data_IF_519264899570
#
_entry.id   IF_519264899570
#
_cell.length_a   1.000
_cell.length_b   1.000
_cell.length_c   1.000
_cell.angle_alpha   90.00
_cell.angle_beta   90.00
_cell.angle_gamma   90.00
#
_symmetry.space_group_name_H-M   'P 1'
#
loop_
_entity.id
_entity.type
_entity.pdbx_description
1 polymer ?
#
# COMPACT_ATOMS: atom_id res chain seq x y z
N UNK A 1 -91.07 1.67 66.88
CA UNK A 1 -91.22 2.46 65.64
C UNK A 1 -90.17 2.81 65.11
N UNK A 2 -89.47 2.30 64.59
CA UNK A 2 -88.10 1.79 64.52
C UNK A 2 -87.68 2.70 63.27
N UNK A 3 -86.57 3.36 63.16
CA UNK A 3 -85.74 3.71 61.83
C UNK A 3 -84.54 3.94 61.88
N UNK A 4 -84.33 3.16 61.15
CA UNK A 4 -82.57 2.54 61.12
C UNK A 4 -82.03 3.27 59.82
N UNK A 5 -81.54 4.09 59.94
CA UNK A 5 -80.51 4.54 59.21
C UNK A 5 -79.35 3.86 58.34
N UNK A 6 -78.94 3.57 57.36
CA UNK A 6 -77.91 2.93 56.48
C UNK A 6 -76.60 3.91 56.38
N UNK A 7 -76.09 3.69 56.58
CA UNK A 7 -74.51 4.53 56.43
C UNK A 7 -73.96 4.05 54.98
N UNK A 8 -73.65 4.58 54.18
CA UNK A 8 -73.25 3.77 53.22
C UNK A 8 -71.36 4.52 53.17
N UNK A 9 -70.95 3.21 52.98
CA UNK A 9 -69.19 3.61 52.95
C UNK A 9 -69.08 4.08 51.45
N UNK A 10 -68.23 4.77 51.36
CA UNK A 10 -67.90 5.07 49.64
C UNK A 10 -66.37 4.62 49.98
N UNK A 11 -66.03 3.35 49.03
CA UNK A 11 -64.91 3.16 49.04
C UNK A 11 -64.52 3.91 47.93
N UNK A 12 -63.34 4.47 47.71
CA UNK A 12 -62.29 5.25 46.33
C UNK A 12 -61.44 4.22 46.79
N UNK A 13 -61.50 3.62 45.13
CA UNK A 13 -60.28 2.53 44.69
C UNK A 13 -59.69 3.46 44.08
N UNK A 14 -58.53 3.61 44.17
CA UNK A 14 -57.22 4.43 43.35
C UNK A 14 -56.47 3.77 42.71
N UNK A 15 -57.00 3.61 41.40
CA UNK A 15 -56.65 2.99 40.25
C UNK A 15 -55.36 3.64 39.70
N UNK A 16 -53.54 2.97 40.49
CA UNK A 16 -52.51 3.14 39.96
C UNK A 16 -52.53 2.96 38.57
N UNK A 17 -52.39 3.53 37.96
CA UNK A 17 -51.82 3.46 36.62
C UNK A 17 -50.10 3.37 36.81
N UNK A 18 -49.55 2.21 36.21
CA UNK A 18 -48.45 2.02 36.64
C UNK A 18 -48.13 1.86 34.46
N UNK A 19 -47.62 3.09 34.67
CA UNK A 19 -46.62 3.34 33.42
C UNK A 19 -45.54 2.31 33.12
N UNK A 20 -45.75 1.44 32.62
CA UNK A 20 -44.39 0.55 31.55
C UNK A 20 -43.96 1.63 30.75
N UNK A 21 -42.84 1.97 31.35
CA UNK A 21 -42.00 2.61 30.25
C UNK A 21 -41.33 1.18 29.24
N UNK A 22 -41.77 0.74 28.60
CA UNK A 22 -40.80 -0.03 27.97
C UNK A 22 -39.68 0.69 27.60
N UNK A 23 -38.51 0.39 27.59
CA UNK A 23 -37.16 0.64 27.27
C UNK A 23 -37.29 -0.29 25.95
N UNK A 24 -37.51 0.07 24.81
CA UNK A 24 -37.24 -0.04 23.24
C UNK A 24 -35.51 -0.79 23.35
N UNK A 25 -35.21 -1.06 23.94
CA UNK A 25 -34.05 -2.32 23.47
C UNK A 25 -33.73 -2.33 22.05
N UNK A 26 -33.33 -1.09 21.64
CA UNK A 26 -33.04 -1.73 20.26
C UNK A 26 -31.80 -2.72 20.04
N UNK A 27 -32.11 -3.70 19.40
CA UNK A 27 -30.96 -4.60 19.56
C UNK A 27 -29.78 -4.05 19.02
N UNK A 28 -28.54 -4.40 20.06
CA UNK A 28 -27.63 -3.36 19.68
C UNK A 28 -26.74 -4.50 18.45
N UNK A 29 -26.66 -4.24 17.35
CA UNK A 29 -25.76 -4.54 16.18
C UNK A 29 -24.53 -5.32 16.89
N UNK A 30 -24.23 -6.25 17.16
CA UNK A 30 -23.13 -6.65 17.28
C UNK A 30 -21.93 -6.53 16.85
N UNK A 31 -20.97 -5.14 17.67
CA UNK A 31 -20.02 -4.59 16.62
C UNK A 31 -19.24 -5.62 16.08
N UNK A 32 -18.88 -5.05 14.38
CA UNK A 32 -17.61 -6.10 14.35
C UNK A 32 -16.44 -6.33 15.11
N UNK A 33 -15.92 -7.56 14.76
CA UNK A 33 -14.46 -7.46 15.77
C UNK A 33 -13.58 -6.73 15.66
N UNK A 34 -12.84 -6.07 16.52
CA UNK A 34 -11.57 -5.37 16.47
C UNK A 34 -12.22 -3.57 17.23
N UNK A 35 -13.32 -3.39 17.23
CA UNK A 35 -14.06 -2.58 17.48
C UNK A 35 -15.00 -2.38 18.40
N UNK A 36 -13.91 -1.45 19.27
CA UNK A 36 -15.01 -1.06 21.11
C UNK A 36 -14.89 0.55 21.15
N UNK A 37 -15.24 0.74 22.11
CA UNK A 37 -15.80 2.12 22.38
C UNK A 37 -14.49 2.71 22.54
N UNK A 38 -13.21 2.50 23.08
CA UNK A 38 -12.42 2.97 22.90
C UNK A 38 -11.03 2.45 22.15
N UNK A 39 -11.24 1.53 21.41
CA UNK A 39 -10.53 0.76 20.31
C UNK A 39 -10.75 0.58 19.07
N UNK A 40 -10.00 0.79 18.22
CA UNK A 40 -10.07 0.06 16.56
C UNK A 40 -8.64 -1.09 16.55
N UNK A 41 -8.71 -2.20 16.60
CA UNK A 41 -7.74 -3.21 16.02
C UNK A 41 -7.81 -3.37 15.04
N UNK A 42 -6.33 -3.00 14.22
CA UNK A 42 -5.50 -3.45 12.72
C UNK A 42 -4.97 -4.25 12.87
N UNK A 43 -4.60 -5.15 11.76
CA UNK A 43 -3.73 -6.27 11.22
C UNK A 43 -3.15 -6.02 9.87
N UNK A 44 -1.86 -6.54 10.31
CA UNK A 44 -0.90 -6.19 8.93
C UNK A 44 -0.06 -7.37 8.93
N UNK A 45 -0.16 -8.39 7.95
CA UNK A 45 1.15 -9.36 7.88
C UNK A 45 1.64 -8.69 6.44
N UNK A 46 3.50 -8.67 7.15
CA UNK A 46 4.41 -8.28 5.74
C UNK A 46 5.79 -8.84 6.42
N UNK A 47 6.58 -9.17 5.67
CA UNK A 47 7.83 -9.43 6.14
C UNK A 47 9.06 -8.46 6.96
N UNK A 48 8.93 -9.16 8.32
CA UNK A 48 9.63 -8.18 9.19
C UNK A 48 10.98 -8.32 9.21
N UNK A 49 11.18 -10.04 8.82
CA UNK A 49 12.43 -11.11 8.58
C UNK A 49 12.71 -11.86 7.26
N UNK A 50 13.92 -11.66 7.13
CA UNK A 50 14.10 -12.74 5.94
C UNK A 50 14.77 -11.62 4.96
N UNK A 51 15.18 -12.08 3.71
CA UNK A 51 15.73 -10.99 2.37
C UNK A 51 14.72 -9.93 2.20
N UNK A 52 13.65 -10.52 1.81
CA UNK A 52 12.57 -8.80 2.37
C UNK A 52 12.51 -8.58 3.05
N UNK A 53 12.78 -8.64 4.46
CA UNK A 53 12.45 -8.25 5.92
C UNK A 53 13.48 -7.21 5.87
N UNK A 54 15.07 -7.57 5.38
CA UNK A 54 15.66 -6.06 5.67
C UNK A 54 15.17 -4.57 4.43
N UNK A 55 14.58 -4.72 3.48
CA UNK A 55 14.19 -4.06 3.05
C UNK A 55 12.58 -3.46 3.38
N UNK A 56 11.81 -4.35 3.66
CA UNK A 56 10.78 -4.02 4.18
C UNK A 56 9.79 -4.13 5.32
N UNK A 57 10.69 -4.68 6.02
CA UNK A 57 10.86 -4.88 7.89
C UNK A 57 10.19 -3.76 8.21
N UNK A 58 10.34 -2.41 8.25
CA UNK A 58 10.17 -1.39 8.87
C UNK A 58 8.05 -1.00 8.37
N UNK A 59 8.08 -1.15 7.54
CA UNK A 59 6.83 -0.55 7.10
C UNK A 59 5.73 -0.66 8.29
N UNK A 60 5.88 -1.95 9.18
CA UNK A 60 4.63 -1.80 10.09
C UNK A 60 5.11 -0.73 11.43
N UNK A 61 6.34 -0.59 11.41
CA UNK A 61 6.71 0.52 12.53
C UNK A 61 6.52 1.98 11.64
N UNK A 62 6.52 1.65 10.62
CA UNK A 62 6.21 3.38 10.20
C UNK A 62 4.74 3.39 10.22
N UNK A 63 4.16 2.88 9.54
CA UNK A 63 2.32 2.90 9.87
C UNK A 63 2.13 3.13 11.36
N UNK A 64 2.58 2.00 12.62
CA UNK A 64 2.34 2.06 13.57
C UNK A 64 2.80 3.65 14.49
N UNK A 65 3.74 4.37 14.00
CA UNK A 65 3.81 5.89 14.18
C UNK A 65 3.51 6.72 13.82
N UNK A 66 2.78 6.45 12.70
CA UNK A 66 1.58 7.17 12.14
C UNK A 66 0.52 7.73 13.23
N UNK A 67 -0.02 5.97 13.82
CA UNK A 67 -1.01 5.83 14.23
C UNK A 67 -0.76 6.11 15.79
N UNK A 68 0.13 6.02 16.54
CA UNK A 68 0.59 6.56 18.04
C UNK A 68 0.63 8.51 17.80
N UNK A 69 0.90 8.33 16.39
CA UNK A 69 0.54 10.42 16.62
C UNK A 69 -0.44 10.80 16.58
N UNK A 70 -1.47 10.09 15.60
CA UNK A 70 -3.02 10.44 15.79
C UNK A 70 -3.33 9.70 17.13
N UNK A 71 -2.92 8.81 17.71
CA UNK A 71 -3.89 8.48 19.25
C UNK A 71 -3.55 9.76 20.32
N UNK A 72 -2.15 10.45 19.98
CA UNK A 72 -1.75 10.72 21.07
C UNK A 72 -2.51 12.51 20.75
N UNK A 73 -3.19 12.46 19.58
CA UNK A 73 -3.97 13.91 19.04
C UNK A 73 -5.61 13.55 18.92
N UNK A 74 -5.59 12.38 19.71
CA UNK A 74 -7.29 12.37 20.05
C UNK A 74 -8.10 11.14 19.21
N UNK A 75 -7.40 10.55 18.70
CA UNK A 75 -7.50 9.26 18.22
C UNK A 75 -8.35 9.40 16.76
N UNK A 76 -9.32 8.52 16.69
CA UNK A 76 -10.61 8.38 15.24
C UNK A 76 -11.93 8.17 16.40
N UNK A 77 -12.23 9.24 16.45
CA UNK A 77 -13.89 9.56 17.26
C UNK A 77 -13.48 9.19 18.10
N UNK A 78 -12.50 9.60 19.20
CA UNK A 78 -12.26 9.20 20.29
C UNK A 78 -11.83 7.61 20.83
N UNK A 79 -11.41 6.74 19.50
CA UNK A 79 -10.90 5.46 19.57
C UNK A 79 -9.44 5.94 19.54
N UNK A 80 -8.41 4.81 19.79
CA UNK A 80 -6.96 4.65 19.76
C UNK A 80 -7.14 3.58 18.65
N UNK A 81 -6.06 3.72 17.86
CA UNK A 81 -6.23 2.51 16.85
C UNK A 81 -4.59 1.90 17.07
N UNK A 82 -5.00 0.31 16.98
CA UNK A 82 -3.67 -0.55 17.78
C UNK A 82 -3.48 -1.19 16.06
N UNK A 83 -2.38 -1.37 15.94
CA UNK A 83 -1.72 -2.32 14.72
C UNK A 83 -1.13 -3.64 15.28
N UNK A 84 -1.59 -5.05 14.92
CA UNK A 84 -0.88 -6.31 15.56
C UNK A 84 -0.28 -6.59 14.04
N UNK A 85 0.69 -6.13 14.01
CA UNK A 85 1.96 -6.64 12.92
C UNK A 85 2.40 -8.38 12.98
N UNK A 86 2.27 -9.55 11.80
CA UNK A 86 2.73 -10.63 12.07
C UNK A 86 3.47 -10.56 10.64
N UNK A 87 4.79 -11.23 11.12
CA UNK A 87 5.63 -11.93 10.18
C UNK A 87 5.24 -12.55 9.35
N UNK A 88 5.84 -12.81 7.88
CA UNK A 88 5.40 -13.34 6.76
C UNK A 88 6.52 -13.98 6.12
N UNK A 89 7.92 -13.48 6.36
CA UNK A 89 9.03 -13.48 5.82
C UNK A 89 8.90 -13.20 4.05
N UNK A 90 7.94 -13.03 4.03
CA UNK A 90 7.44 -12.99 2.10
C UNK A 90 7.22 -14.52 1.81
N UNK A 91 6.87 -15.24 2.67
CA UNK A 91 6.89 -16.33 1.93
C UNK A 91 4.90 -16.65 1.91
N UNK A 92 3.97 -17.18 0.59
CA UNK A 92 2.92 -16.86 0.64
C UNK A 92 2.18 -18.20 1.47
N UNK A 93 2.99 -18.99 1.80
CA UNK A 93 2.23 -20.04 3.08
C UNK A 93 2.04 -19.65 4.32
N UNK A 94 3.21 -18.75 4.73
CA UNK A 94 3.11 -18.28 5.97
C UNK A 94 2.37 -16.76 6.14
N UNK A 95 2.06 -16.05 5.28
CA UNK A 95 1.59 -15.10 4.68
C UNK A 95 -0.23 -15.58 5.04
N UNK A 96 -0.55 -16.91 4.47
CA UNK A 96 -1.98 -17.26 4.85
C UNK A 96 -2.03 -17.78 6.11
N UNK A 97 -0.95 -18.20 6.92
CA UNK A 97 -1.32 -18.71 8.27
C UNK A 97 -1.51 -17.50 9.23
N UNK A 98 -0.42 -16.31 8.73
CA UNK A 98 -0.66 -15.50 9.43
C UNK A 98 -1.50 -14.24 9.72
N UNK A 99 -1.86 -14.19 8.28
CA UNK A 99 -3.31 -13.46 7.75
C UNK A 99 -4.45 -14.30 8.50
N UNK A 100 -4.71 -15.65 8.85
CA UNK A 100 -5.61 -16.25 9.69
C UNK A 100 -5.75 -16.34 10.85
N UNK A 101 -4.45 -15.94 11.71
CA UNK A 101 -4.00 -15.72 13.10
C UNK A 101 -4.71 -14.09 13.15
N UNK A 102 -4.45 -13.34 12.25
CA UNK A 102 -5.05 -11.70 12.44
C UNK A 102 -6.29 -11.95 12.52
N UNK A 103 -7.39 -12.50 11.98
CA UNK A 103 -8.50 -12.76 11.62
C UNK A 103 -9.19 -13.51 13.25
N UNK A 104 -8.63 -14.74 13.12
CA UNK A 104 -9.19 -15.97 14.18
C UNK A 104 -8.80 -15.37 15.84
N UNK A 105 -7.36 -15.35 15.70
CA UNK A 105 -6.60 -14.94 17.18
C UNK A 105 -6.91 -13.72 17.66
N UNK A 106 -6.85 -12.69 16.73
CA UNK A 106 -6.24 -11.09 17.22
C UNK A 106 -7.50 -10.40 17.50
N UNK A 107 -8.30 -10.67 16.13
CA UNK A 107 -9.78 -10.58 16.15
C UNK A 107 -9.67 -9.16 15.74
N UNK A 108 -8.67 -9.14 14.68
CA UNK A 108 -8.82 -7.48 13.86
C UNK A 108 -9.90 -7.05 13.04
N UNK A 109 -10.21 -5.75 13.13
CA UNK A 109 -11.39 -5.29 12.50
C UNK A 109 -10.92 -4.70 10.98
N UNK A 110 -9.88 -5.03 10.49
CA UNK A 110 -9.65 -4.52 9.35
C UNK A 110 -8.06 -5.26 9.20
N UNK A 111 -7.77 -5.49 8.18
CA UNK A 111 -5.94 -5.73 7.51
C UNK A 111 -5.72 -4.41 6.87
N UNK A 112 -4.42 -3.68 7.01
CA UNK A 112 -4.00 -2.91 6.48
C UNK A 112 -2.44 -3.28 5.98
N UNK A 113 -2.47 -2.25 4.49
CA UNK A 113 -1.07 -2.61 4.64
C UNK A 113 0.19 -4.02 4.34
N UNK A 114 -0.97 -4.93 4.05
CA UNK A 114 -0.04 -6.25 3.79
C UNK A 114 0.31 -6.29 2.28
N UNK A 115 1.87 -7.14 2.52
CA UNK A 115 2.80 -6.68 1.29
C UNK A 115 2.76 -7.67 0.49
N UNK A 116 3.08 -7.48 -0.83
CA UNK A 116 3.24 -8.98 -1.89
C UNK A 116 2.26 -9.30 -2.87
N UNK A 117 2.55 -9.61 -3.90
CA UNK A 117 1.67 -10.26 -5.12
C UNK A 117 1.00 -11.88 -4.29
N UNK A 118 2.05 -12.29 -4.33
CA UNK A 118 1.54 -13.83 -4.19
C UNK A 118 1.34 -14.43 -2.58
N UNK A 119 2.11 -13.52 -2.18
CA UNK A 119 1.35 -13.71 -0.61
C UNK A 119 0.36 -13.48 -0.18
N UNK A 120 -0.08 -12.08 -0.57
CA UNK A 120 -1.41 -11.77 -0.07
C UNK A 120 -2.90 -12.93 -0.94
N UNK A 121 -2.70 -13.20 -2.50
CA UNK A 121 -3.37 -13.85 -3.11
C UNK A 121 -3.60 -15.24 -2.46
N UNK A 122 -2.67 -15.60 -1.62
CA UNK A 122 -2.43 -16.83 -1.25
C UNK A 122 -3.27 -16.87 0.37
N UNK A 123 -2.57 -15.87 1.02
CA UNK A 123 -3.56 -14.95 2.45
C UNK A 123 -4.82 -14.86 2.34
N UNK A 124 -5.02 -14.27 1.29
CA UNK A 124 -6.57 -13.73 1.00
C UNK A 124 -7.47 -15.17 1.02
N UNK A 125 -7.20 -15.82 0.28
CA UNK A 125 -7.87 -17.21 0.00
C UNK A 125 -8.27 -17.92 1.19
N UNK A 126 -6.70 -18.15 1.67
CA UNK A 126 -6.84 -18.81 3.30
C UNK A 126 -7.31 -18.96 4.10
N UNK A 127 -7.38 -17.09 4.66
CA UNK A 127 -8.30 -16.34 5.55
C UNK A 127 -9.84 -16.13 5.48
N UNK A 128 -10.61 -16.27 4.16
CA UNK A 128 -11.76 -16.11 3.71
C UNK A 128 -12.21 -15.17 4.18
N UNK A 129 -11.11 -13.66 3.19
CA UNK A 129 -11.50 -12.30 3.90
C UNK A 129 -12.78 -11.64 3.07
N UNK A 130 -13.40 -12.40 1.90
CA UNK A 130 -14.12 -12.18 1.27
C UNK A 130 -15.44 -12.46 1.86
N UNK A 131 -15.70 -13.98 2.40
CA UNK A 131 -16.86 -14.74 3.16
C UNK A 131 -16.64 -14.15 4.39
N UNK A 132 -15.98 -13.45 5.16
CA UNK A 132 -16.23 -12.63 6.86
C UNK A 132 -16.11 -11.22 6.26
N UNK A 133 -16.35 -10.67 5.32
CA UNK A 133 -16.23 -9.33 4.84
C UNK A 133 -15.24 -8.71 5.43
N UNK A 134 -14.16 -9.05 5.69
CA UNK A 134 -12.98 -8.33 6.15
C UNK A 134 -12.63 -7.02 5.04
N UNK A 135 -12.30 -5.85 5.58
CA UNK A 135 -11.83 -5.04 4.77
C UNK A 135 -10.12 -5.41 4.79
N UNK A 136 -9.96 -5.36 3.43
CA UNK A 136 -8.55 -5.81 3.58
C UNK A 136 -7.56 -4.05 2.42
N UNK A 137 -7.16 -3.11 3.32
CA UNK A 137 -6.56 -1.91 2.75
C UNK A 137 -5.76 -1.82 2.61
N UNK A 138 -4.65 -1.39 1.24
CA UNK A 138 -4.03 -0.04 0.69
C UNK A 138 -2.75 -1.52 0.69
N UNK A 139 -3.43 -2.34 0.02
CA UNK A 139 -2.31 -3.64 -0.28
C UNK A 139 -1.40 -3.49 -0.63
N UNK A 140 -0.40 -3.74 -0.02
CA UNK A 140 1.04 -2.80 -1.10
C UNK A 140 1.46 -4.27 -2.40
N UNK A 141 0.73 -3.84 -3.24
CA UNK A 141 0.79 -4.85 -4.31
C UNK A 141 0.10 -3.67 -5.97
N UNK A 142 0.76 -3.43 -6.58
CA UNK A 142 0.34 -3.51 -8.15
C UNK A 142 -0.50 -4.35 -9.08
N UNK A 143 -0.87 -5.88 -8.42
CA UNK A 143 -1.09 -6.49 -9.43
C UNK A 143 -2.76 -6.51 -9.64
N UNK A 144 -2.71 -6.44 -11.46
CA UNK A 144 -3.97 -6.09 -11.65
C UNK A 144 -5.36 -6.71 -11.28
N UNK A 145 -4.74 -7.66 -11.00
CA UNK A 145 -5.89 -8.50 -10.69
C UNK A 145 -6.74 -8.78 -9.58
N UNK A 146 -6.12 -7.67 -8.86
CA UNK A 146 -7.13 -7.05 -7.26
C UNK A 146 -8.00 -6.10 -7.55
N UNK A 147 -7.84 -5.81 -9.07
CA UNK A 147 -9.11 -4.94 -9.30
C UNK A 147 -10.32 -5.74 -9.43
N UNK A 148 -10.63 -6.73 -10.06
CA UNK A 148 -11.71 -7.37 -10.14
C UNK A 148 -12.24 -7.86 -8.63
N UNK A 149 -13.15 -6.79 -8.48
CA UNK A 149 -14.39 -6.28 -7.19
C UNK A 149 -15.12 -7.67 -7.11
N UNK A 150 -15.52 -8.85 -8.31
CA UNK A 150 -16.08 -9.49 -8.05
C UNK A 150 -15.81 -10.98 -7.02
N UNK A 151 -14.07 -11.20 -7.33
CA UNK A 151 -13.29 -12.19 -6.90
C UNK A 151 -12.77 -11.12 -5.37
N UNK A 152 -12.45 -10.39 -5.45
CA UNK A 152 -11.70 -9.54 -4.19
C UNK A 152 -12.54 -8.22 -3.62
N UNK A 153 -13.90 -8.43 -3.32
CA UNK A 153 -14.69 -7.54 -2.78
C UNK A 153 -14.31 -6.44 -1.83
N UNK A 154 -13.53 -6.75 -1.02
CA UNK A 154 -12.97 -6.02 0.24
C UNK A 154 -11.59 -5.71 0.11
N UNK A 155 -10.96 -5.61 -0.84
CA UNK A 155 -9.06 -5.63 -1.20
C UNK A 155 -9.51 -4.11 -2.47
N UNK A 156 -8.73 -3.53 -1.26
CA UNK A 156 -8.13 -2.03 -1.99
C UNK A 156 -6.74 -2.04 -2.29
N UNK A 157 -6.16 -1.92 -3.47
CA UNK A 157 -4.74 -1.91 -3.43
C UNK A 157 -3.91 -0.77 -3.54
N UNK A 158 -2.61 -0.06 -2.89
CA UNK A 158 -2.39 0.90 -2.92
C UNK A 158 -1.29 1.56 -4.30
N UNK A 159 -0.49 0.86 -4.71
CA UNK A 159 0.43 1.14 -5.84
C UNK A 159 -0.63 1.03 -7.10
N UNK A 160 -0.35 1.96 -8.05
CA UNK A 160 -0.43 1.92 -9.40
C UNK A 160 -0.29 -0.04 -10.39
N UNK A 161 -1.24 -0.21 -10.96
CA UNK A 161 -1.24 -0.94 -11.61
C UNK A 161 0.29 -1.72 -12.36
N UNK A 162 1.00 -2.80 -11.92
CA UNK A 162 1.99 -3.07 -12.68
C UNK A 162 2.10 -3.46 -14.16
N UNK A 163 0.94 -3.43 -14.53
CA UNK A 163 0.30 -3.71 -15.96
C UNK A 163 0.43 -1.85 -16.65
N UNK A 164 0.03 -1.14 -16.00
CA UNK A 164 0.39 0.37 -16.68
C UNK A 164 1.67 0.74 -16.28
N UNK A 165 2.34 0.28 -14.93
CA UNK A 165 4.13 0.65 -14.60
C UNK A 165 4.55 0.38 -15.82
N UNK A 166 4.59 -1.12 -16.51
CA UNK A 166 5.02 -1.32 -18.01
C UNK A 166 4.72 -0.49 -19.04
N UNK A 167 3.86 -0.50 -19.45
CA UNK A 167 3.47 0.64 -20.18
C UNK A 167 4.04 1.88 -20.16
N UNK A 168 3.65 2.40 -18.65
CA UNK A 168 4.53 3.66 -18.82
C UNK A 168 5.86 3.73 -19.31
N UNK A 169 6.93 2.25 -18.54
CA UNK A 169 7.94 2.06 -19.10
C UNK A 169 8.33 2.11 -20.94
N UNK A 170 7.67 1.23 -21.33
CA UNK A 170 7.37 1.07 -22.73
C UNK A 170 7.86 2.68 -23.05
N UNK A 171 6.66 3.15 -23.03
CA UNK A 171 6.66 4.90 -23.72
C UNK A 171 8.13 5.60 -23.25
N UNK A 172 8.34 5.16 -21.64
CA UNK A 172 9.90 5.67 -21.41
C UNK A 172 10.83 5.34 -22.49
N UNK A 173 11.07 3.67 -22.67
CA UNK A 173 12.07 3.37 -23.19
C UNK A 173 11.87 4.51 -24.77
N UNK A 174 10.45 4.27 -25.29
CA UNK A 174 10.42 4.98 -26.88
C UNK A 174 10.87 6.42 -26.28
N UNK A 175 10.54 7.27 -25.79
CA UNK A 175 10.55 8.62 -25.81
C UNK A 175 12.59 8.98 -25.68
N UNK A 176 12.80 8.15 -24.40
CA UNK A 176 14.28 8.59 -24.14
C UNK A 176 15.35 8.12 -24.55
N UNK A 177 14.82 6.18 -24.62
CA UNK A 177 16.39 5.87 -24.96
C UNK A 177 15.97 5.06 -26.24
N UNK A 178 15.03 5.89 -27.20
CA UNK A 178 15.46 5.43 -29.38
C UNK A 178 14.88 4.19 -28.85
N UNK A 179 13.74 3.75 -28.02
CA UNK A 179 13.00 2.95 -28.63
C UNK A 179 13.76 1.19 -28.43
N UNK A 180 15.31 1.48 -28.02
CA UNK A 180 16.22 -0.17 -27.75
C UNK A 180 15.31 -0.75 -27.35
N UNK A 181 15.58 -1.92 -27.77
CA UNK A 181 15.53 -3.30 -27.34
C UNK A 181 16.01 -3.96 -25.27
N UNK A 182 15.19 -4.54 -25.22
CA UNK A 182 15.35 -4.61 -23.42
C UNK A 182 15.41 -5.92 -23.14
N UNK A 183 16.35 -6.54 -22.35
CA UNK A 183 16.75 -7.66 -21.61
C UNK A 183 15.54 -7.48 -20.44
N UNK A 184 14.62 -8.26 -19.85
CA UNK A 184 13.44 -8.41 -18.62
C UNK A 184 13.99 -9.07 -17.10
N UNK A 185 14.22 -8.95 -16.51
CA UNK A 185 14.34 -10.07 -15.23
C UNK A 185 13.32 -9.66 -14.18
N UNK A 186 12.58 -10.48 -13.85
CA UNK A 186 11.05 -10.12 -13.24
C UNK A 186 11.07 -11.41 -12.53
N UNK A 187 10.18 -11.45 -11.41
CA UNK A 187 9.66 -12.45 -10.54
C UNK A 187 8.86 -13.37 -11.13
N UNK A 188 8.87 -15.10 -11.02
CA UNK A 188 8.40 -15.86 -11.49
C UNK A 188 6.72 -16.05 -10.84
N UNK A 189 5.81 -14.84 -10.79
CA UNK A 189 4.77 -14.69 -10.22
C UNK A 189 4.14 -14.07 -10.96
N UNK A 190 2.30 -13.28 -10.34
CA UNK A 190 1.76 -12.62 -11.05
C UNK A 190 2.22 -11.07 -11.28
N UNK A 191 3.27 -10.95 -10.18
CA UNK A 191 4.37 -9.41 -9.94
C UNK A 191 4.39 -9.33 -11.52
N UNK A 192 5.52 -10.68 -11.70
CA UNK A 192 6.31 -10.71 -13.13
C UNK A 192 5.59 -10.76 -14.39
N UNK A 193 4.37 -11.72 -14.13
CA UNK A 193 3.31 -11.88 -15.39
C UNK A 193 3.10 -10.45 -15.44
N UNK A 194 2.22 -9.62 -14.21
CA UNK A 194 1.62 -8.35 -14.91
C UNK A 194 2.58 -7.50 -15.62
N UNK A 195 3.47 -6.98 -15.31
CA UNK A 195 4.45 -6.25 -15.96
C UNK A 195 5.23 -6.52 -17.87
N UNK A 196 5.50 -7.95 -17.67
CA UNK A 196 4.93 -8.49 -19.02
C UNK A 196 3.99 -8.46 -19.85
N UNK A 197 2.66 -8.88 -19.25
CA UNK A 197 1.55 -8.05 -19.92
C UNK A 197 1.28 -6.66 -20.54
N UNK A 198 1.58 -5.72 -19.58
CA UNK A 198 2.25 -4.52 -19.62
C UNK A 198 3.09 -4.17 -20.74
N UNK A 199 3.94 -4.58 -20.91
CA UNK A 199 4.51 -4.32 -22.18
C UNK A 199 4.21 -5.14 -23.41
N UNK A 200 3.70 -5.99 -23.05
CA UNK A 200 2.92 -6.62 -24.92
C UNK A 200 1.28 -5.96 -25.25
N UNK A 201 1.13 -5.37 -24.02
CA UNK A 201 0.06 -4.41 -24.54
C UNK A 201 0.58 -2.93 -25.08
N UNK A 202 1.44 -2.97 -24.63
CA UNK A 202 2.37 -1.37 -25.30
C UNK A 202 3.26 -1.95 -26.69
N UNK A 203 2.76 -3.12 -26.89
CA UNK A 203 3.83 -3.56 -28.41
C UNK A 203 5.31 -3.27 -28.16
N UNK A 204 5.49 -3.46 -26.80
CA UNK A 204 7.27 -3.54 -26.89
C UNK A 204 7.56 -4.42 -26.00
N UNK A 205 7.17 -6.17 -26.16
CA UNK A 205 7.39 -6.65 -25.27
C UNK A 205 9.26 -6.77 -25.32
N UNK A 206 9.51 -7.87 -24.03
CA UNK A 206 11.38 -8.07 -23.78
C UNK A 206 11.43 -8.63 -25.21
N UNK A 207 12.78 -8.15 -25.66
CA UNK A 207 13.79 -8.99 -26.56
C UNK A 207 14.37 -10.59 -25.58
N UNK A 208 14.33 -10.44 -23.99
CA UNK A 208 14.99 -11.27 -23.52
C UNK A 208 14.12 -11.27 -22.53
N UNK A 209 13.54 -12.41 -21.55
CA UNK A 209 13.06 -12.35 -20.70
C UNK A 209 13.39 -13.60 -19.57
N UNK A 210 13.94 -13.27 -18.19
CA UNK A 210 14.40 -14.16 -17.21
C UNK A 210 13.74 -14.22 -16.43
N UNK A 211 12.88 -15.44 -15.76
CA UNK A 211 12.08 -15.00 -14.39
C UNK A 211 12.87 -15.62 -13.37
N UNK A 212 12.84 -15.02 -11.88
CA UNK A 212 13.39 -15.65 -10.56
C UNK A 212 12.33 -16.20 -9.76
N UNK A 213 12.18 -16.76 -8.79
CA UNK A 213 11.62 -17.19 -8.00
C UNK A 213 11.44 -16.22 -6.96
N UNK A 214 10.03 -16.58 -6.12
CA UNK A 214 9.69 -15.15 -5.48
C UNK A 214 10.42 -15.20 -4.48
N UNK A 215 10.60 -15.96 -3.29
CA UNK A 215 11.92 -15.55 -2.25
C UNK A 215 13.08 -15.09 -2.69
N UNK A 216 13.96 -15.16 -3.29
CA UNK A 216 14.93 -14.36 -3.40
C UNK A 216 16.07 -14.66 -4.94
N UNK A 217 17.13 -13.81 -5.31
CA UNK A 217 18.05 -14.05 -6.13
C UNK A 217 19.57 -14.10 -5.32
N UNK A 218 20.13 -15.58 -5.97
CA UNK A 218 21.44 -14.97 -5.38
C UNK A 218 22.44 -14.06 -6.09
N UNK A 219 23.77 -14.31 -5.81
CA UNK A 219 24.81 -13.42 -6.33
C UNK A 219 25.07 -14.21 -7.75
N UNK A 220 24.82 -15.41 -7.70
CA UNK A 220 25.59 -16.72 -8.85
C UNK A 220 24.47 -16.53 -9.75
N UNK A 221 23.17 -16.74 -9.31
CA UNK A 221 22.05 -16.53 -10.62
C UNK A 221 21.74 -15.36 -11.39
N UNK A 222 22.40 -13.94 -10.23
CA UNK A 222 22.07 -12.96 -10.66
C UNK A 222 24.02 -12.39 -12.27
N UNK A 223 24.66 -13.19 -11.42
CA UNK A 223 26.12 -12.97 -12.14
C UNK A 223 25.91 -14.15 -13.60
N UNK A 224 25.06 -15.26 -14.14
CA UNK A 224 24.79 -15.84 -14.99
C UNK A 224 24.12 -15.26 -16.06
N UNK A 225 23.02 -14.41 -15.08
CA UNK A 225 22.11 -13.20 -16.04
C UNK A 225 22.68 -12.65 -16.92
N UNK A 226 23.04 -11.26 -16.18
CA UNK A 226 24.12 -10.81 -16.32
C UNK A 226 25.23 -11.37 -17.52
N UNK A 227 26.56 -12.00 -17.38
CA UNK A 227 26.92 -12.61 -18.39
C UNK A 227 26.36 -13.31 -19.34
N UNK A 228 24.95 -14.13 -19.40
CA UNK A 228 24.65 -14.29 -20.94
C UNK A 228 23.77 -12.97 -21.59
N UNK A 229 23.29 -11.78 -20.64
CA UNK A 229 23.12 -10.63 -21.39
C UNK A 229 23.73 -10.05 -22.06
N UNK A 230 25.28 -9.67 -21.52
CA UNK A 230 26.66 -9.50 -21.90
C UNK A 230 27.00 -9.78 -23.37
N UNK A 231 27.07 -10.52 -23.52
CA UNK A 231 26.88 -11.58 -24.70
C UNK A 231 26.19 -11.57 -25.72
N UNK A 232 24.77 -10.17 -25.45
CA UNK A 232 23.60 -10.09 -26.48
C UNK A 232 24.30 -8.52 -27.05
N UNK A 233 23.48 -8.31 -28.36
CA UNK A 233 23.65 -6.61 -28.07
C UNK A 233 22.76 -5.68 -27.55
N UNK A 234 22.11 -6.15 -26.56
CA UNK A 234 21.33 -5.66 -25.68
C UNK A 234 21.63 -4.76 -24.31
N UNK A 235 21.68 -3.88 -24.57
CA UNK A 235 21.99 -2.76 -23.87
C UNK A 235 21.08 -2.05 -22.18
N UNK A 236 20.17 -2.32 -22.30
CA UNK A 236 18.70 -1.93 -21.34
C UNK A 236 18.18 -3.36 -20.74
N UNK A 237 18.46 -3.60 -19.17
CA UNK A 237 18.32 -4.33 -18.65
C UNK A 237 16.97 -3.46 -17.45
N UNK A 238 16.03 -4.21 -17.40
CA UNK A 238 14.78 -3.97 -16.58
C UNK A 238 14.89 -4.98 -15.58
N UNK A 239 14.94 -4.78 -14.03
CA UNK A 239 14.57 -5.21 -12.92
C UNK A 239 13.13 -4.78 -12.59
N UNK A 240 12.15 -5.93 -13.05
CA UNK A 240 10.73 -5.95 -12.59
C UNK A 240 10.91 -6.68 -11.29
N UNK A 241 11.26 -6.25 -9.78
CA UNK A 241 11.79 -7.03 -9.04
C UNK A 241 11.60 -6.37 -7.88
N UNK A 242 11.85 -6.86 -6.44
CA UNK A 242 11.93 -6.29 -4.94
C UNK A 242 13.01 -6.13 -4.79
N UNK A 243 13.55 -4.66 -3.97
CA UNK A 243 14.67 -3.82 -4.06
C UNK A 243 16.23 -4.67 -3.71
N UNK A 244 15.74 -5.86 -2.93
CA UNK A 244 16.52 -6.53 -2.68
C UNK A 244 17.50 -7.22 -3.69
N UNK A 245 16.34 -7.69 -4.22
CA UNK A 245 16.76 -8.62 -6.18
C UNK A 245 17.67 -7.51 -7.11
N UNK A 246 16.97 -6.27 -6.86
CA UNK A 246 17.45 -4.95 -7.55
C UNK A 246 19.46 -4.77 -7.09
N UNK A 247 19.65 -4.82 -6.16
CA UNK A 247 20.29 -4.82 -4.86
C UNK A 247 21.65 -5.51 -5.44
N UNK A 248 21.33 -7.27 -5.24
CA UNK A 248 21.66 -8.21 -6.09
C UNK A 248 22.43 -8.25 -7.33
N UNK A 249 21.41 -7.95 -7.97
CA UNK A 249 22.04 -7.79 -9.80
C UNK A 249 23.01 -6.25 -10.17
N UNK A 250 22.36 -5.62 -9.41
CA UNK A 250 23.18 -4.24 -9.56
C UNK A 250 24.97 -4.34 -8.86
N UNK A 251 24.97 -5.38 -7.85
CA UNK A 251 26.45 -5.61 -6.91
C UNK A 251 27.27 -6.91 -7.86
N UNK A 252 25.94 -7.69 -8.80
CA UNK A 252 26.62 -8.64 -9.72
C UNK A 252 27.35 -7.89 -10.87
N UNK A 253 26.28 -6.82 -11.54
CA UNK A 253 27.06 -5.67 -12.38
C UNK A 253 28.28 -5.42 -12.21
N UNK A 254 28.44 -4.96 -11.19
CA UNK A 254 29.79 -4.14 -10.43
C UNK A 254 31.00 -4.76 -10.32
N UNK A 255 30.90 -6.60 -9.70
CA UNK A 255 31.67 -7.82 -9.98
C UNK A 255 32.07 -7.89 -11.24
N UNK A 256 31.24 -7.92 -12.43
CA UNK A 256 31.71 -8.15 -13.92
C UNK A 256 31.68 -6.82 -14.76
N UNK A 257 32.30 -5.55 -13.76
CA UNK A 257 32.36 -3.98 -14.37
C UNK A 257 31.63 -4.00 -15.71
N UNK A 258 30.06 -4.42 -15.32
CA UNK A 258 29.20 -4.07 -15.99
C UNK A 258 28.17 -2.46 -16.24
N UNK A 259 28.98 -2.13 -15.40
CA UNK A 259 28.18 -0.30 -14.80
C UNK A 259 28.84 0.44 -15.67
N UNK A 260 27.84 1.22 -16.40
CA UNK A 260 28.39 2.10 -17.72
C UNK A 260 28.42 1.19 -18.99
N UNK A 261 28.16 -0.31 -19.05
CA UNK A 261 28.09 -0.45 -20.18
C UNK A 261 26.66 -1.20 -20.55
N UNK A 262 25.89 -0.99 -19.41
CA UNK A 262 24.64 -1.51 -19.48
C UNK A 262 23.84 -0.60 -18.78
N UNK A 263 22.15 -0.15 -19.45
CA UNK A 263 21.75 1.19 -18.26
C UNK A 263 20.90 0.26 -17.77
N UNK A 264 20.47 0.43 -16.64
CA UNK A 264 19.83 -0.54 -15.70
C UNK A 264 18.54 0.52 -15.31
N UNK A 265 17.23 0.03 -15.17
CA UNK A 265 15.76 0.42 -15.03
C UNK A 265 15.23 0.02 -14.13
N UNK A 266 14.58 0.08 -13.19
CA UNK A 266 14.02 -0.50 -11.91
C UNK A 266 12.57 -0.01 -11.92
N UNK A 267 11.57 -1.30 -11.74
CA UNK A 267 10.23 -0.54 -10.98
C UNK A 267 10.18 0.18 -9.77
N UNK A 268 9.01 0.27 -9.84
CA UNK A 268 8.68 1.53 -8.61
C UNK A 268 9.17 0.72 -7.11
N UNK A 269 8.67 -0.56 -7.20
CA UNK A 269 9.39 -1.39 -6.28
C UNK A 269 10.63 -1.71 -5.83
N UNK A 270 11.34 -1.60 -7.24
CA UNK A 270 13.06 -2.29 -6.57
C UNK A 270 13.72 -1.10 -6.94
N UNK A 271 13.51 0.23 -7.01
CA UNK A 271 14.55 1.54 -7.14
C UNK A 271 14.49 2.31 -5.81
N UNK A 272 14.13 1.98 -4.73
CA UNK A 272 14.38 2.50 -3.56
C UNK A 272 16.17 2.93 -3.19
N UNK A 273 16.66 4.06 -3.66
CA UNK A 273 18.04 4.48 -3.33
C UNK A 273 18.73 4.06 -1.98
N UNK A 274 17.63 4.69 -0.74
CA UNK A 274 18.20 4.12 0.43
C UNK A 274 18.18 3.14 0.78
N UNK A 275 18.06 2.18 0.48
CA UNK A 275 17.65 0.78 0.75
C UNK A 275 18.39 0.19 -0.08
N UNK A 276 18.59 0.41 -1.71
CA UNK A 276 19.85 0.19 -2.22
C UNK A 276 21.68 0.59 -1.64
N UNK A 277 21.70 1.48 -1.17
CA UNK A 277 22.69 2.19 -0.58
C UNK A 277 23.10 0.55 0.46
N UNK A 278 21.89 0.95 1.78
CA UNK A 278 22.01 -0.02 2.65
C UNK A 278 22.23 -1.05 2.59
N UNK A 279 22.09 -1.80 1.50
CA UNK A 279 22.47 -3.46 0.81
C UNK A 279 23.06 -3.61 -0.02
N UNK A 280 24.10 -2.06 0.50
CA UNK A 280 25.91 -2.50 -0.58
C UNK A 280 25.94 -1.87 -1.54
N UNK A 281 24.90 -1.47 -2.39
CA UNK A 281 25.22 -1.07 -3.86
C UNK A 281 26.15 0.25 -3.52
N UNK A 282 27.17 0.08 -4.53
CA UNK A 282 27.94 1.51 -4.26
C UNK A 282 27.51 2.46 -4.53
N UNK A 283 27.49 3.91 -4.55
CA UNK A 283 26.75 5.26 -4.78
C UNK A 283 27.24 6.02 -6.52
N UNK A 284 28.28 5.11 -6.69
CA UNK A 284 28.82 5.19 -8.32
C UNK A 284 28.05 4.26 -8.70
N UNK A 285 27.20 3.34 -8.38
CA UNK A 285 26.50 2.09 -9.15
C UNK A 285 25.21 2.25 -9.50
N UNK A 286 24.48 3.43 -8.30
CA UNK A 286 23.09 3.72 -8.60
C UNK A 286 22.94 5.16 -9.16
N UNK A 287 24.17 5.44 -9.40
CA UNK A 287 24.15 6.93 -10.24
C UNK A 287 23.54 6.45 -12.13
N UNK A 288 22.75 7.25 -12.01
CA UNK A 288 21.75 6.57 -13.70
C UNK A 288 20.95 6.06 -13.47
N UNK A 289 20.74 5.22 -12.68
CA UNK A 289 19.39 4.12 -12.32
C UNK A 289 18.27 4.71 -12.60
N UNK A 290 17.94 4.42 -13.31
CA UNK A 290 16.23 4.70 -14.02
C UNK A 290 15.43 3.69 -12.99
N UNK A 291 14.84 5.10 -12.10
CA UNK A 291 13.38 4.32 -11.41
C UNK A 291 11.87 4.75 -11.85
N UNK A 292 10.74 4.00 -11.75
CA UNK A 292 9.69 4.43 -11.75
C UNK A 292 9.46 4.71 -10.65
N UNK A 293 8.47 5.84 -10.23
CA UNK A 293 7.85 6.32 -8.86
C UNK A 293 6.57 7.20 -9.05
N UNK A 294 5.77 6.91 -7.84
CA UNK A 294 4.53 7.37 -8.19
C UNK A 294 4.22 8.55 -6.69
N UNK A 295 5.46 8.44 -5.93
CA UNK A 295 5.76 9.51 -4.80
C UNK A 295 7.17 10.34 -4.90
N UNK A 296 6.92 11.68 -4.61
CA UNK A 296 8.18 12.48 -4.77
C UNK A 296 9.23 11.80 -3.86
N UNK A 297 10.62 12.21 -4.21
CA UNK A 297 11.84 11.47 -3.37
C UNK A 297 11.55 12.07 -1.98
N UNK A 298 11.71 10.81 -1.34
CA UNK A 298 11.83 10.66 0.14
C UNK A 298 13.21 11.51 0.63
N UNK A 299 13.68 11.68 0.20
CA UNK A 299 14.57 12.96 0.55
C UNK A 299 14.63 14.60 0.66
N UNK A 300 13.19 14.75 -0.34
CA UNK A 300 12.93 15.99 -0.80
C UNK A 300 12.39 16.86 0.55
N UNK A 301 13.09 17.03 1.24
CA UNK A 301 12.11 17.67 2.21
C UNK A 301 11.87 19.01 2.14
N UNK A 302 11.62 19.29 0.97
CA UNK A 302 10.87 20.70 0.90
C UNK A 302 9.41 20.69 0.24
N UNK A 303 9.32 19.19 0.07
CA UNK A 303 7.93 18.60 -0.15
C UNK A 303 7.45 18.23 1.64
N UNK A 304 5.74 19.01 1.52
CA UNK A 304 5.38 19.55 2.68
C UNK A 304 4.64 17.97 3.56
N UNK A 305 4.56 16.74 2.50
CA UNK A 305 4.38 15.47 3.41
C UNK A 305 5.78 15.16 3.87
N UNK A 306 6.55 14.83 2.81
CA UNK A 306 8.14 14.20 3.16
C UNK A 306 8.62 15.07 4.73
N UNK A 307 8.45 16.60 4.80
CA UNK A 307 8.77 17.14 6.03
C UNK A 307 7.81 16.44 6.89
N UNK A 308 6.88 16.29 6.89
CA UNK A 308 5.34 16.40 8.23
C UNK A 308 6.12 15.13 8.40
N UNK A 309 5.60 13.90 7.70
CA UNK A 309 6.04 12.43 8.08
C UNK A 309 7.80 12.26 8.51
N UNK A 310 8.41 13.01 8.03
CA UNK A 310 9.87 12.77 8.84
C UNK A 310 10.22 13.24 10.08
N UNK A 311 9.09 14.34 10.51
CA UNK A 311 8.88 15.35 11.78
C UNK A 311 8.21 13.60 12.68
N UNK A 312 7.23 13.23 12.02
CA UNK A 312 6.61 11.84 12.80
C UNK A 312 7.41 10.90 12.97
N UNK A 313 7.96 10.21 11.86
CA UNK A 313 9.03 9.28 12.16
C UNK A 313 10.15 9.51 13.33
N UNK A 314 10.65 10.81 13.09
CA UNK A 314 11.38 11.20 14.08
C UNK A 314 11.07 11.12 15.33
N UNK A 315 10.09 11.52 15.73
CA UNK A 315 9.38 10.96 17.41
C UNK A 315 8.64 10.29 17.39
N UNK A 316 8.15 9.49 16.52
CA UNK A 316 7.78 8.27 17.08
C UNK A 316 8.22 6.89 16.46
N UNK A 317 9.24 7.04 15.44
CA UNK A 317 9.85 5.84 15.15
C UNK A 317 11.30 6.04 15.51
N UNK A 318 12.05 6.27 16.90
CA UNK A 318 13.16 6.82 16.71
C UNK A 318 13.89 5.57 15.94
N UNK A 319 15.16 5.73 15.65
CA UNK A 319 16.08 4.94 14.96
C UNK A 319 16.04 4.39 13.36
N UNK A 320 14.73 4.91 12.65
CA UNK A 320 14.14 4.13 11.75
C UNK A 320 14.98 5.53 10.68
N UNK A 321 15.61 5.43 9.28
CA UNK A 321 15.70 6.26 8.75
C UNK A 321 14.83 6.16 7.82
N UNK A 322 14.20 7.98 7.59
CA UNK A 322 13.07 8.15 6.93
C UNK A 322 13.90 7.65 4.94
N UNK A 323 12.75 6.56 4.23
CA UNK A 323 13.16 6.16 2.97
C UNK A 323 11.59 5.95 2.18
N UNK A 324 11.79 5.39 1.18
CA UNK A 324 10.51 5.11 0.72
C UNK A 324 9.74 4.37 1.16
N UNK A 325 9.67 3.14 2.01
CA UNK A 325 9.52 2.18 3.16
C UNK A 325 8.68 3.42 3.81
N UNK A 326 9.34 3.72 4.25
CA UNK A 326 8.43 4.40 5.56
C UNK A 326 7.30 5.42 5.32
N UNK A 327 7.91 6.32 3.93
CA UNK A 327 7.25 7.16 3.42
C UNK A 327 5.99 6.46 3.27
N UNK A 328 5.63 5.69 2.30
CA UNK A 328 5.04 4.34 2.12
C UNK A 328 3.54 3.88 2.98
N UNK A 329 4.07 3.45 4.22
CA UNK A 329 3.86 3.37 5.31
C UNK A 329 3.08 4.19 6.28
N UNK A 330 3.60 5.34 6.27
CA UNK A 330 2.81 6.86 6.82
C UNK A 330 2.06 6.98 5.91
N UNK A 331 2.06 7.23 4.53
CA UNK A 331 1.13 7.32 3.53
C UNK A 331 0.14 6.74 3.40
N UNK A 332 0.17 5.10 4.03
CA UNK A 332 -0.95 3.94 4.06
C UNK A 332 -1.97 4.37 5.49
N UNK A 333 -1.11 4.73 6.54
CA UNK A 333 -1.74 4.73 7.88
C UNK A 333 -2.36 6.09 7.69
N UNK A 334 -2.41 7.17 7.06
CA UNK A 334 -3.02 8.53 6.83
C UNK A 334 -4.24 8.18 6.04
N UNK A 335 -4.33 7.36 5.32
CA UNK A 335 -5.20 7.35 4.08
C UNK A 335 -6.19 6.09 5.01
N UNK A 336 -5.63 5.38 6.03
CA UNK A 336 -6.52 4.20 6.71
C UNK A 336 -7.38 5.23 7.79
N UNK A 337 -6.89 6.56 8.72
CA UNK A 337 -6.84 7.14 9.25
C UNK A 337 -8.21 8.39 9.13
N UNK A 338 -8.10 8.82 7.35
CA UNK A 338 -9.31 9.19 6.51
C UNK A 338 -10.37 8.12 6.12
N UNK A 339 -10.43 6.51 5.97
CA UNK A 339 -11.22 6.18 5.40
C UNK A 339 -11.97 5.73 6.82
N UNK A 340 -11.51 5.34 7.85
CA UNK A 340 -11.95 5.30 9.67
C UNK A 340 -12.61 6.48 9.50
N UNK A 341 -11.99 7.74 10.04
CA UNK A 341 -13.21 8.94 9.46
C UNK A 341 -14.14 9.00 8.81
N UNK A 342 -14.07 8.92 7.49
CA UNK A 342 -15.03 8.62 6.21
C UNK A 342 -16.33 7.86 6.58
N UNK A 343 -15.86 6.58 7.41
CA UNK A 343 -16.93 6.09 7.99
C UNK A 343 -17.85 6.04 9.21
N UNK A 344 -17.60 7.27 9.85
CA UNK A 344 -18.12 7.86 11.26
C UNK A 344 -17.75 7.27 12.27
N UNK A 345 -18.89 7.14 13.28
CA UNK A 345 -18.15 7.30 14.58
C UNK A 345 -19.25 5.50 14.75
N UNK A 346 -20.21 4.90 13.96
CA UNK A 346 -20.74 4.04 13.68
C UNK A 346 -20.23 2.85 12.89
N UNK A 347 -18.84 2.47 13.52
CA UNK A 347 -17.61 1.96 12.60
C UNK A 347 -18.36 0.09 12.28
N UNK A 348 -18.18 0.14 11.32
CA UNK A 348 -18.85 -1.49 10.55
C UNK A 348 -17.66 -1.84 9.12
N UNK A 349 -17.31 -2.63 8.82
CA UNK A 349 -16.67 -3.14 7.62
C UNK A 349 -17.15 -3.25 7.01
N UNK A 350 -18.50 -3.34 6.53
CA UNK A 350 -19.25 -2.66 5.07
C UNK A 350 -19.02 -0.89 5.56
N UNK A 351 -19.39 -0.29 6.14
CA UNK A 351 -19.63 1.37 6.23
C UNK A 351 -18.09 1.60 6.12
N UNK A 352 -16.82 1.11 6.17
CA UNK A 352 -15.58 1.18 5.86
C UNK A 352 -15.25 0.89 4.45
N UNK A 353 -15.61 -0.51 3.78
CA UNK A 353 -15.78 -0.17 2.34
C UNK A 353 -16.17 0.58 1.45
N UNK A 354 -17.74 0.81 1.82
CA UNK A 354 -17.96 1.91 1.58
C UNK A 354 -17.46 3.75 1.21
N UNK A 355 -16.96 3.88 2.65
CA UNK A 355 -16.32 5.28 2.69
C UNK A 355 -15.22 5.55 1.97
N UNK A 356 -14.48 4.53 1.32
CA UNK A 356 -13.82 4.29 0.18
C UNK A 356 -13.87 4.23 -1.36
N UNK A 357 -15.02 3.34 -1.25
CA UNK A 357 -15.80 3.58 -2.24
C UNK A 357 -16.34 4.90 -2.59
N UNK A 358 -16.91 5.70 -2.21
CA UNK A 358 -17.61 6.78 -2.41
C UNK A 358 -16.67 8.33 -1.90
N UNK A 359 -15.73 7.70 -1.23
CA UNK A 359 -14.47 8.99 -0.81
C UNK A 359 -13.19 8.91 -0.99
N UNK A 360 -12.50 7.52 -1.54
CA UNK A 360 -11.18 7.26 -1.48
C UNK A 360 -10.37 8.36 -2.55
N UNK A 361 -10.88 8.28 -3.69
CA UNK A 361 -10.51 9.55 -4.59
C UNK A 361 -10.04 10.90 -3.91
N UNK A 362 -11.09 11.35 -3.24
CA UNK A 362 -10.72 12.69 -2.60
C UNK A 362 -10.19 12.26 -1.03
N UNK A 363 -9.35 11.29 -0.98
CA UNK A 363 -8.34 11.55 0.51
C UNK A 363 -7.00 12.17 0.18
N UNK A 364 -6.81 12.97 1.10
CA UNK A 364 -5.42 13.70 1.01
C UNK A 364 -4.06 12.70 0.74
N UNK A 365 -3.06 12.97 0.01
CA UNK A 365 -2.13 11.60 -0.11
C UNK A 365 -0.87 12.06 -0.65
N UNK A 366 0.47 11.48 0.08
CA UNK A 366 1.51 12.32 -1.04
C UNK A 366 2.03 11.27 -1.98
N UNK A 367 1.07 10.80 -2.59
CA UNK A 367 1.04 10.30 -4.12
C UNK A 367 1.43 11.56 -4.96
N UNK A 368 2.36 11.68 -6.24
CA UNK A 368 2.18 12.80 -7.04
C UNK A 368 0.97 12.32 -7.93
N UNK A 369 0.26 11.35 -8.11
CA UNK A 369 -0.62 11.05 -8.77
C UNK A 369 -1.70 10.69 -8.22
N UNK A 370 -2.78 10.76 -8.89
CA UNK A 370 -4.27 10.61 -8.60
C UNK A 370 -4.31 9.25 -7.58
N UNK A 371 -5.28 9.44 -6.47
CA UNK A 371 -5.71 8.13 -6.29
C UNK A 371 -7.43 7.96 -6.93
N UNK A 372 -7.31 6.91 -7.52
CA UNK A 372 -8.71 6.28 -8.11
C UNK A 372 -9.60 5.24 -7.37
N UNK A 373 -9.54 5.43 -6.09
CA UNK A 373 -10.96 4.54 -5.32
C UNK A 373 -12.60 5.03 -5.90
N UNK A 374 -12.96 3.94 -6.27
CA UNK A 374 -14.52 4.15 -6.74
C UNK A 374 -14.90 2.35 -6.27
N UNK A 375 -16.56 3.20 -6.51
CA UNK A 375 -17.25 1.61 -6.47
C UNK A 375 -16.98 0.72 -7.58
N UNK A 376 -16.20 1.20 -8.30
CA UNK A 376 -15.81 0.55 -10.05
C UNK A 376 -14.26 0.11 -9.94
N UNK A 377 -13.66 1.03 -8.91
CA UNK A 377 -11.87 0.96 -8.98
C UNK A 377 -11.50 0.78 -8.04
N UNK A 378 -10.96 -0.57 -7.75
CA UNK A 378 -10.11 -1.04 -6.22
C UNK A 378 -8.49 -0.80 -6.85
N UNK A 379 -8.32 -0.28 -7.30
CA UNK A 379 -6.71 0.32 -7.59
C UNK A 379 -6.55 1.43 -6.72
N UNK A 380 -5.12 2.09 -6.02
CA UNK A 380 -5.29 3.27 -5.63
C UNK A 380 -4.87 4.31 -6.56
N UNK A 381 -3.38 4.40 -6.34
CA UNK A 381 -3.04 5.40 -7.13
C UNK A 381 -2.96 5.00 -8.65
N UNK A 382 -2.95 5.72 -9.84
CA UNK A 382 -3.49 6.00 -10.86
C UNK A 382 -2.30 6.91 -11.47
N UNK A 383 -0.93 6.39 -11.77
CA UNK A 383 -0.25 6.87 -12.97
C UNK A 383 1.49 6.96 -12.13
N UNK A 384 2.24 6.86 -12.92
CA UNK A 384 3.99 7.01 -12.56
C UNK A 384 4.69 8.50 -13.43
N UNK A 385 5.36 8.12 -12.74
CA UNK A 385 6.91 8.78 -13.22
C UNK A 385 7.80 8.62 -13.02
N UNK A 386 9.11 8.92 -13.76
CA UNK A 386 10.64 8.15 -13.59
C UNK A 386 11.26 9.25 -13.32
N UNK A 387 12.33 8.85 -12.48
CA UNK A 387 13.50 9.55 -12.02
C UNK A 387 15.06 9.00 -12.55
N UNK A 388 16.22 9.89 -12.32
CA UNK A 388 17.18 8.79 -12.31
C UNK A 388 17.73 9.30 -11.34
N UNK A 389 18.70 8.45 -10.34
CA UNK A 389 18.87 8.49 -9.41
C UNK A 389 20.37 9.07 -9.45
N UNK A 390 20.70 9.92 -8.70
CA UNK A 390 22.44 10.57 -8.48
C UNK A 390 23.47 10.00 -7.58
N UNK A 391 24.25 9.87 -7.38
CA UNK A 391 25.31 9.27 -6.50
C UNK A 391 25.08 9.33 -5.09
N UNK A 392 24.12 10.58 -4.84
CA UNK A 392 23.74 10.89 -3.58
C UNK A 392 22.27 10.24 -3.00
N UNK A 393 21.78 9.09 -3.81
CA UNK A 393 20.91 8.36 -3.58
C UNK A 393 19.51 9.43 -3.79
N UNK A 394 19.45 10.60 -4.87
CA UNK A 394 18.24 11.48 -4.79
C UNK A 394 17.79 11.28 -6.21
N UNK A 395 16.61 11.00 -5.93
CA UNK A 395 15.66 10.67 -7.35
C UNK A 395 14.85 11.70 -7.76
N UNK A 396 15.96 12.21 -9.31
CA UNK A 396 15.57 13.46 -9.84
C UNK A 396 14.93 13.20 -11.06
N UNK A 397 14.31 13.96 -11.68
CA UNK A 397 13.30 13.78 -12.77
C UNK A 397 14.05 13.69 -13.97
N UNK A 398 13.79 12.27 -14.81
CA UNK A 398 14.82 11.82 -15.69
C UNK A 398 14.83 12.94 -16.84
N UNK A 399 13.73 14.14 -17.02
CA UNK A 399 13.54 14.68 -17.87
C UNK A 399 13.40 16.13 -17.36
N UNK A 400 14.06 17.35 -17.44
CA UNK A 400 13.53 18.73 -17.14
C UNK A 400 13.62 18.39 -14.92
N UNK A 401 13.07 19.57 -14.47
CA UNK A 401 13.09 19.77 -13.17
C UNK A 401 12.13 19.32 -12.57
N UNK A 402 10.51 19.10 -13.37
CA UNK A 402 9.48 18.86 -12.47
C UNK A 402 9.38 17.17 -13.27
N UNK A 403 8.52 16.37 -12.22
CA UNK A 403 8.39 15.25 -12.21
C UNK A 403 7.15 15.23 -13.74
N UNK A 404 7.18 14.48 -14.60
CA UNK A 404 6.33 14.42 -15.63
C UNK A 404 5.70 13.15 -15.23
N UNK A 405 4.39 13.11 -14.71
CA UNK A 405 3.53 12.14 -14.64
C UNK A 405 2.73 11.68 -15.70
N UNK A 406 2.50 10.27 -15.82
CA UNK A 406 1.77 9.64 -16.99
C UNK A 406 0.66 8.56 -16.02
N UNK A 407 -0.55 8.54 -17.04
CA UNK A 407 -1.56 7.71 -16.55
C UNK A 407 -2.26 7.25 -17.63
N UNK A 408 -2.81 6.01 -17.15
CA UNK A 408 -3.57 5.03 -18.22
C UNK A 408 -5.00 4.67 -17.28
N UNK A 409 -5.95 4.15 -18.02
CA UNK A 409 -7.22 3.53 -17.26
C UNK A 409 -6.65 1.82 -17.04
N UNK A 410 -6.36 2.17 -15.59
CA UNK A 410 -5.90 0.58 -14.49
C UNK A 410 -4.53 0.27 -15.28
N UNK A 411 -3.84 0.22 -16.70
CA UNK A 411 -3.18 -0.15 -17.67
C UNK A 411 -4.00 -0.71 -18.68
N UNK A 412 -5.67 -0.23 -18.92
CA UNK A 412 -5.71 -0.64 -20.28
C UNK A 412 -5.91 0.39 -21.18
N UNK A 413 -6.24 1.66 -20.84
CA UNK A 413 -6.37 2.57 -21.89
C UNK A 413 -5.36 2.93 -21.99
N UNK A 414 -5.23 4.06 -23.01
CA UNK A 414 -3.96 4.69 -23.52
C UNK A 414 -3.35 6.17 -22.42
N UNK A 415 -1.89 5.70 -22.74
CA UNK A 415 -0.90 6.41 -21.90
C UNK A 415 -0.81 8.05 -22.38
N UNK A 416 -1.66 8.68 -20.79
CA UNK A 416 -1.97 10.22 -20.98
C UNK A 416 -0.73 10.92 -20.40
N UNK A 417 -0.74 11.87 -20.20
CA UNK A 417 -0.21 12.64 -19.46
C UNK A 417 -0.90 13.77 -18.63
N UNK A 418 -0.76 13.39 -17.21
CA UNK A 418 -1.68 13.69 -16.39
C UNK A 418 -1.23 15.35 -15.98
N UNK A 419 -2.24 15.90 -15.82
CA UNK A 419 -2.39 17.31 -14.94
C UNK A 419 -2.24 17.22 -13.58
N UNK A 420 -2.77 16.07 -13.14
CA UNK A 420 -3.58 15.96 -11.55
C UNK A 420 -2.20 17.11 -10.76
N UNK A 421 -2.79 17.78 -9.84
CA UNK A 421 -2.82 18.66 -8.26
C UNK A 421 -3.15 17.90 -7.07
N UNK A 422 -1.58 17.71 -6.23
CA UNK A 422 -1.72 16.89 -5.33
C UNK A 422 -2.25 17.79 -4.49
N UNK A 423 -3.72 17.03 -3.62
CA UNK A 423 -4.09 18.02 -2.17
C UNK A 423 -2.89 18.81 -1.46
N UNK A 424 -2.74 19.63 -0.54
CA UNK A 424 -1.43 20.18 0.64
C UNK A 424 -2.13 18.89 1.47
N UNK A 425 -1.01 19.06 2.06
CA UNK A 425 -1.14 17.72 3.51
C UNK A 425 -2.37 18.46 4.36
N UNK A 426 -2.82 17.77 5.20
CA UNK A 426 -3.76 18.42 6.01
C UNK A 426 -3.14 18.84 7.41
N UNK A 427 -4.04 19.77 8.07
CA UNK A 427 -3.14 21.02 9.02
C UNK A 427 -2.23 19.70 10.17
N UNK A 428 -1.04 19.96 10.35
CA UNK A 428 -0.31 19.14 11.08
C UNK A 428 -0.07 17.27 10.66
N UNK A 429 -0.75 17.49 9.60
CA UNK A 429 -0.88 15.80 9.08
C UNK A 429 -1.83 15.19 9.61
N UNK A 430 -2.69 15.70 9.99
CA UNK A 430 -4.20 14.78 10.91
C UNK A 430 -4.98 15.36 9.97
N UNK A 431 -5.88 14.60 9.62
CA UNK A 431 -6.88 14.01 8.31
C UNK A 431 -8.09 14.93 9.25
N UNK A 432 -8.47 15.76 8.52
CA UNK A 432 -10.23 16.30 9.20
C UNK A 432 -11.20 15.77 8.66
N UNK A 433 -11.63 14.61 8.22
CA UNK A 433 -13.01 14.12 7.45
C UNK A 433 -14.31 14.23 8.24
N UNK A 434 -14.83 15.71 8.24
CA UNK A 434 -16.05 15.80 9.00
C UNK A 434 -17.37 16.31 8.26
#
# INVERSE_FOLDING_TARGET
>A
MINTNRLKRVVIASVGAMALVGSLVTPAVAADPGVTATEIKLGISSPTTGSAGRVYGKLPGAMKAYFDYINANGGVNGRKITLVARDDKYLPTLAATQTTKLILQDQVFALVGALGTATHSKAYTAAALAAKNVPDLFVNTGYSGFANKTKYPTTFTILPSYAMEAKIMAKYIKDNLSGQPFALFAQADEFGKDGIAGFTAAKTPPANTTLYPTSSVTADVAKNYLTAISATPLKLVILFGTTDVTATVLKAAEDLNLIGKLTFMAGSVGGDANTLLALGVKPTTIDGLIAASFFPDAKDTTDEYVAQFTAINTKYNPGVTFDNVVLQGMNSAMLTVQALRAAGKNLTREGLISAIENKGATFASAGLVPLNFSASSRVGYNGYWFGKLNAKGELKPATGTTPVVYTTDSGAGDIVKSDYKRLPIPAKGIPNNS
#
